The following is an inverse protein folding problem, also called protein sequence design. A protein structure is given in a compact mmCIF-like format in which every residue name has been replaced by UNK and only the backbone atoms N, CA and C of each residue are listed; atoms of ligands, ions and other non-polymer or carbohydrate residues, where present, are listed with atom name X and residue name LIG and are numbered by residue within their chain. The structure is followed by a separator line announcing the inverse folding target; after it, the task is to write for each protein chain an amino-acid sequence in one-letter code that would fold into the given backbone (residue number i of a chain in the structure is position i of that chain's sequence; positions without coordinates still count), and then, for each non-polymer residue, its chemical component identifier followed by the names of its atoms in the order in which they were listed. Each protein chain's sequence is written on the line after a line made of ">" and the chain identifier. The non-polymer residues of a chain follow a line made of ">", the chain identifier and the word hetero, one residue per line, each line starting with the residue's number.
data_IF_443174571988
#
_entry.id   IF_443174571988
#
_cell.length_a   1.000
_cell.length_b   1.000
_cell.length_c   1.000
_cell.angle_alpha   90.00
_cell.angle_beta   90.00
_cell.angle_gamma   90.00
#
_symmetry.space_group_name_H-M   'P 1'
#
loop_
_entity.id
_entity.type
_entity.pdbx_description
1 polymer ?
#
# COMPACT_ATOMS: atom_id res chain seq x y z
N UNK A 1 10.50 14.89 -10.22
CA UNK A 1 9.76 14.25 -9.79
C UNK A 1 9.82 12.58 -9.97
N UNK A 2 9.49 11.45 -9.46
CA UNK A 2 9.71 10.55 -9.63
C UNK A 2 8.15 9.66 -9.22
N UNK A 3 7.93 8.91 -9.84
CA UNK A 3 6.45 7.97 -10.03
C UNK A 3 7.31 6.26 -9.01
N UNK A 4 6.55 5.83 -8.42
CA UNK A 4 7.15 4.72 -7.97
C UNK A 4 5.49 3.54 -7.72
N UNK A 5 5.76 2.35 -8.16
CA UNK A 5 4.92 1.53 -8.33
C UNK A 5 5.47 0.57 -6.95
N UNK A 6 3.86 0.01 -6.47
CA UNK A 6 4.77 -1.01 -5.66
C UNK A 6 3.48 -2.04 -5.65
N UNK A 7 3.69 -3.64 -5.27
CA UNK A 7 3.14 -4.50 -5.53
C UNK A 7 3.70 -5.39 -4.10
N UNK A 8 2.52 -5.74 -3.17
CA UNK A 8 3.37 -6.82 -2.12
C UNK A 8 2.55 -7.63 -2.07
N UNK A 9 2.60 -8.93 -1.46
CA UNK A 9 1.80 -9.58 -1.45
C UNK A 9 2.27 -10.89 -0.25
N UNK A 10 1.70 -11.18 0.62
CA UNK A 10 1.63 -11.74 1.68
C UNK A 10 0.71 -13.24 2.30
N UNK A 11 1.08 -14.45 1.66
CA UNK A 11 0.55 -15.50 1.39
C UNK A 11 0.29 -16.22 3.61
N UNK A 12 0.75 -15.19 4.07
CA UNK A 12 0.62 -16.17 5.49
C UNK A 12 0.26 -14.72 6.17
N UNK A 13 -0.76 -14.47 6.49
CA UNK A 13 -0.65 -13.67 7.42
C UNK A 13 -1.63 -13.58 8.77
N UNK A 14 -0.85 -13.93 9.73
CA UNK A 14 -1.22 -13.87 11.41
C UNK A 14 -1.81 -13.17 11.96
N UNK A 15 -3.64 -13.02 11.05
CA UNK A 15 -4.50 -12.00 11.77
C UNK A 15 -5.34 -13.05 12.44
N UNK A 16 -5.97 -11.71 13.53
CA UNK A 16 -6.49 -12.55 14.52
C UNK A 16 -8.20 -13.22 13.87
N UNK A 17 -8.23 -13.36 12.71
CA UNK A 17 -9.64 -13.51 12.36
C UNK A 17 -9.55 -14.56 10.71
N UNK A 18 -8.37 -15.00 10.89
CA UNK A 18 -7.64 -16.25 9.96
C UNK A 18 -8.17 -15.38 8.40
N UNK A 19 -7.55 -14.63 8.03
CA UNK A 19 -6.77 -13.96 6.72
C UNK A 19 -5.61 -14.73 6.30
N UNK A 20 -5.78 -15.44 5.51
CA UNK A 20 -4.89 -16.41 5.01
C UNK A 20 -3.99 -15.74 3.62
N UNK A 21 -4.90 -14.67 3.15
CA UNK A 21 -3.64 -14.37 1.67
C UNK A 21 -4.33 -13.15 1.76
N UNK A 22 -3.30 -11.72 1.66
CA UNK A 22 -3.38 -10.23 1.75
C UNK A 22 -2.38 -9.74 0.07
N UNK A 23 -3.12 -8.78 -0.22
CA UNK A 23 -2.43 -8.29 -0.99
C UNK A 23 -2.83 -6.96 -1.51
N UNK A 24 -1.50 -5.92 -0.92
CA UNK A 24 -1.49 -4.51 -1.29
C UNK A 24 -0.56 -3.88 -3.01
N UNK A 25 -1.75 -3.20 -3.64
CA UNK A 25 -0.81 -2.94 -4.51
C UNK A 25 -1.37 -1.29 -4.81
N UNK A 26 -0.05 -0.70 -5.06
CA UNK A 26 0.21 1.31 -5.25
C UNK A 26 0.88 1.64 -6.31
N UNK A 27 0.27 2.86 -6.58
CA UNK A 27 1.36 3.87 -6.98
C UNK A 27 0.99 4.93 -6.65
N UNK A 28 2.34 5.61 -6.53
CA UNK A 28 2.96 6.73 -5.92
C UNK A 28 3.67 8.10 -6.84
N UNK A 29 3.42 9.09 -6.44
CA UNK A 29 3.92 10.38 -7.22
C UNK A 29 4.91 11.13 -6.19
N UNK A 30 6.23 11.10 -6.20
CA UNK A 30 6.75 11.84 -5.32
C UNK A 30 7.65 13.03 -5.87
N UNK A 31 7.77 14.21 -5.31
CA UNK A 31 7.88 15.52 -5.56
C UNK A 31 9.50 15.67 -4.78
N UNK A 32 10.23 15.95 -4.91
CA UNK A 32 11.28 16.46 -4.09
C UNK A 32 11.41 17.94 -3.95
N UNK A 33 11.13 18.51 -2.67
CA UNK A 33 10.21 19.63 -1.90
C UNK A 33 11.81 20.45 -1.66
N UNK A 34 12.49 19.70 -0.55
CA UNK A 34 13.65 20.29 0.35
C UNK A 34 14.57 19.46 0.12
N UNK A 35 15.56 19.67 -0.21
CA UNK A 35 17.08 18.72 -0.01
C UNK A 35 16.52 17.79 1.39
N UNK A 36 16.75 16.21 0.83
CA UNK A 36 16.43 14.98 1.49
C UNK A 36 14.47 15.39 1.99
N UNK A 37 13.79 15.58 0.85
CA UNK A 37 12.47 15.85 1.95
C UNK A 37 11.60 15.55 0.23
N UNK A 38 10.56 14.54 0.16
CA UNK A 38 10.26 14.17 -0.83
C UNK A 38 8.20 14.27 -0.50
N UNK A 39 7.87 14.95 -0.81
CA UNK A 39 6.12 14.91 -0.67
C UNK A 39 5.65 14.36 -1.66
N UNK A 40 4.78 12.79 -1.45
CA UNK A 40 4.40 11.87 -2.26
C UNK A 40 3.00 11.77 -2.18
N UNK A 41 2.06 11.60 -2.95
CA UNK A 41 0.71 11.37 -3.06
C UNK A 41 0.45 9.96 -4.30
N UNK A 42 -0.56 8.94 -3.61
CA UNK A 42 -0.56 8.04 -4.38
C UNK A 42 -2.42 7.30 -4.37
N UNK A 43 -2.33 6.55 -4.82
CA UNK A 43 -3.45 5.79 -4.64
C UNK A 43 -2.83 3.96 -4.19
N UNK A 44 -3.49 3.78 -2.93
CA UNK A 44 -3.73 1.88 -2.66
C UNK A 44 -4.72 1.16 -2.94
N UNK A 45 -5.05 0.04 -2.77
CA UNK A 45 -5.41 -0.95 -2.36
C UNK A 45 -5.68 -2.13 -2.05
N UNK A 46 -6.12 -2.14 -1.22
CA UNK A 46 -5.74 -3.09 0.35
C UNK A 46 -6.69 -4.68 -0.45
N UNK A 47 -6.64 -5.69 -1.18
CA UNK A 47 -7.52 -7.06 -0.42
C UNK A 47 -6.95 -8.01 0.03
N UNK A 48 -7.54 -8.89 0.88
CA UNK A 48 -7.65 -9.98 2.35
C UNK A 48 -8.79 -10.86 1.28
N UNK A 49 -8.10 -12.03 0.99
CA UNK A 49 -8.85 -13.22 0.66
C UNK A 49 -8.73 -13.74 1.99
N UNK A 50 -10.15 -14.47 2.50
CA UNK A 50 -10.32 -15.36 3.27
C UNK A 50 -10.74 -16.35 3.02
N UNK A 51 -10.22 -17.78 3.98
CA UNK A 51 -10.49 -19.49 3.54
C UNK A 51 -11.93 -19.53 2.75
N UNK A 52 -12.95 -19.21 2.91
CA UNK A 52 -14.52 -19.17 2.44
C UNK A 52 -14.23 -18.86 0.90
N UNK A 53 -13.14 -18.30 0.26
CA UNK A 53 -13.49 -17.56 -1.06
C UNK A 53 -13.83 -16.22 -1.09
N UNK A 54 -14.00 -15.72 0.12
CA UNK A 54 -14.77 -14.52 0.15
C UNK A 54 -13.58 -13.63 -0.74
N UNK A 55 -13.21 -12.76 -1.18
CA UNK A 55 -13.02 -11.55 -1.53
C UNK A 55 -12.92 -10.17 -0.57
N UNK A 56 -12.49 -9.94 0.49
CA UNK A 56 -12.67 -9.08 0.93
C UNK A 56 -12.01 -7.88 0.65
N UNK A 57 -12.75 -6.34 0.03
CA UNK A 57 -11.80 -5.25 0.05
C UNK A 57 -11.57 -4.65 0.96
N UNK A 58 -10.65 -4.63 1.59
CA UNK A 58 -10.36 -3.92 2.92
C UNK A 58 -10.12 -2.24 3.12
N UNK A 59 -8.99 -2.17 2.05
CA UNK A 59 -8.77 -0.77 1.99
C UNK A 59 -8.84 -0.16 0.63
N UNK A 60 -9.44 0.77 0.01
CA UNK A 60 -9.23 1.17 -1.45
C UNK A 60 -9.17 2.89 -1.49
N UNK A 61 -7.83 3.70 -1.25
CA UNK A 61 -7.70 4.85 -1.39
C UNK A 61 -6.74 6.03 -1.70
N UNK A 62 -7.04 7.18 -1.87
CA UNK A 62 -6.13 7.73 -2.22
C UNK A 62 -5.50 8.43 -0.79
N UNK A 63 -4.03 8.71 -0.82
CA UNK A 63 -2.91 8.69 0.43
C UNK A 63 -2.13 9.96 -0.06
N UNK A 64 -1.91 10.91 0.54
CA UNK A 64 -0.49 11.67 0.37
C UNK A 64 0.12 11.90 1.94
N UNK A 65 1.75 11.95 1.67
CA UNK A 65 2.72 11.89 2.75
C UNK A 65 3.93 12.40 2.34
N UNK A 66 5.17 12.09 3.35
CA UNK A 66 5.94 13.04 3.31
C UNK A 66 7.26 12.44 3.74
N UNK A 67 8.52 11.85 3.28
CA UNK A 67 9.25 10.97 3.33
C UNK A 67 10.76 12.27 3.78
N UNK A 68 10.79 11.90 4.86
CA UNK A 68 12.81 12.71 5.37
C UNK A 68 13.68 11.74 5.20
N UNK A 69 14.72 11.90 4.33
CA UNK A 69 16.11 11.25 4.58
C UNK A 69 17.21 11.78 5.21
N UNK A 70 17.95 11.00 6.47
CA UNK A 70 18.59 11.42 6.69
C UNK A 70 19.96 10.82 6.50
#
# INVERSE_FOLDING_TARGET
>A
SRVTTYLFYAPHVVTLLDGQRFFDVGVRAEVEVIRNSFLYVGYRQMQAELDNQVKLNVDKGAFVGMQIKF
#
